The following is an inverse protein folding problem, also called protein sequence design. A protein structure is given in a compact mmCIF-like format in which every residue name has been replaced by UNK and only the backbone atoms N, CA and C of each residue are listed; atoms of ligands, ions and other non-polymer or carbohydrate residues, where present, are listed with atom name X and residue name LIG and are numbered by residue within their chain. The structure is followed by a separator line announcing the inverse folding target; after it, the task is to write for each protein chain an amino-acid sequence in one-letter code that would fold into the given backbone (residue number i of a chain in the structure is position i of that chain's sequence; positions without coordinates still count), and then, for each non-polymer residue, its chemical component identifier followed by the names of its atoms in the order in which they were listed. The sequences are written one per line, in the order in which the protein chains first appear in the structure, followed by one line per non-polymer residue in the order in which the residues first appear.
data_IF_985263538101
#
_entry.id   IF_985263538101
#
_cell.length_a   1.000
_cell.length_b   1.000
_cell.length_c   1.000
_cell.angle_alpha   90.00
_cell.angle_beta   90.00
_cell.angle_gamma   90.00
#
_symmetry.space_group_name_H-M   'P 1'
#
loop_
_entity.id
_entity.type
_entity.pdbx_description
1 polymer ?
#
# COMPACT_ATOMS: atom_id res chain seq x y z
N UNK A 1 -23.37 9.03 4.87
CA UNK A 1 -23.35 10.27 5.12
C UNK A 1 -22.32 11.02 5.19
N UNK A 2 -21.66 12.50 5.13
CA UNK A 2 -20.48 12.95 4.74
C UNK A 2 -20.23 13.22 6.11
N UNK A 3 -19.29 13.87 6.91
CA UNK A 3 -18.74 14.46 8.30
C UNK A 3 -17.54 15.45 7.91
N UNK A 4 -17.70 16.35 8.42
CA UNK A 4 -15.82 17.61 7.85
C UNK A 4 -16.19 18.35 9.28
N UNK A 5 -14.86 17.61 9.60
CA UNK A 5 -14.17 18.44 11.62
C UNK A 5 -13.05 19.32 10.23
N UNK A 6 -13.08 20.54 11.31
CA UNK A 6 -12.54 22.11 11.03
C UNK A 6 -11.85 22.17 12.36
N UNK A 7 -10.68 21.97 12.28
CA UNK A 7 -9.75 22.51 13.75
C UNK A 7 -8.21 23.29 13.33
N UNK A 8 -7.54 23.57 14.33
CA UNK A 8 -5.98 23.29 14.29
C UNK A 8 -5.46 21.78 14.54
N UNK A 9 -5.13 21.27 13.44
CA UNK A 9 -4.65 20.04 13.78
C UNK A 9 -2.94 19.95 13.90
N UNK A 10 -2.72 20.73 13.56
CA UNK A 10 -0.76 20.67 13.63
C UNK A 10 -0.10 21.94 14.21
N UNK A 11 0.79 21.89 14.58
CA UNK A 11 1.36 23.34 15.46
C UNK A 11 1.72 22.78 16.93
N UNK A 12 2.51 23.58 17.39
CA UNK A 12 3.50 23.94 18.74
C UNK A 12 2.20 23.14 19.61
N UNK A 13 0.95 24.33 19.69
CA UNK A 13 0.28 24.57 20.86
C UNK A 13 -0.97 23.52 20.20
N UNK A 14 -1.32 22.83 19.44
CA UNK A 14 -2.69 21.92 19.45
C UNK A 14 -1.99 20.77 19.57
N UNK A 15 -0.55 20.27 19.53
CA UNK A 15 -0.17 19.02 19.72
C UNK A 15 0.37 18.76 21.15
N UNK A 16 0.12 19.87 21.79
CA UNK A 16 0.86 20.09 22.98
C UNK A 16 -0.82 19.96 23.90
N UNK A 17 -1.85 20.27 23.79
CA UNK A 17 -2.87 20.39 23.85
C UNK A 17 -3.09 18.87 24.16
N UNK A 18 -3.46 18.15 23.01
CA UNK A 18 -3.63 17.16 22.34
C UNK A 18 -3.19 15.93 24.12
N UNK A 19 -1.67 16.21 23.77
CA UNK A 19 -1.15 15.43 24.30
C UNK A 19 -0.95 15.57 26.31
N UNK A 20 -1.36 16.61 26.83
CA UNK A 20 -1.95 17.19 27.77
C UNK A 20 -3.07 16.55 28.19
N UNK A 21 -4.08 16.42 27.84
CA UNK A 21 -5.11 16.48 28.03
C UNK A 21 -5.16 14.59 28.13
N UNK A 22 -4.35 13.81 27.08
CA UNK A 22 -4.42 12.43 26.84
C UNK A 22 -3.67 11.98 28.04
N UNK A 23 -2.80 12.49 29.13
CA UNK A 23 -2.16 12.51 30.03
C UNK A 23 -3.02 12.96 31.60
N UNK A 24 -3.91 13.75 31.33
CA UNK A 24 -4.53 14.13 32.64
C UNK A 24 -5.52 13.13 32.64
N UNK A 25 -6.37 12.40 31.32
CA UNK A 25 -7.29 11.53 31.47
C UNK A 25 -7.35 10.53 32.16
N UNK A 26 -5.60 10.14 31.66
CA UNK A 26 -5.01 8.50 32.10
C UNK A 26 -4.55 8.60 33.84
N UNK A 27 -4.23 9.55 34.15
CA UNK A 27 -4.19 10.32 35.16
C UNK A 27 -5.07 10.27 36.43
N UNK A 28 -6.67 10.73 35.60
CA UNK A 28 -7.44 10.53 36.40
C UNK A 28 -7.92 8.59 36.74
N UNK A 29 -7.83 8.53 35.30
CA UNK A 29 -7.96 7.06 35.29
C UNK A 29 -7.19 5.92 36.32
N UNK A 30 -6.18 5.92 36.80
CA UNK A 30 -4.99 5.63 37.92
C UNK A 30 -5.40 5.88 38.79
N UNK A 31 -5.72 7.07 39.13
CA UNK A 31 -6.39 7.88 40.55
C UNK A 31 -7.62 7.24 40.81
N UNK A 32 -8.26 6.75 39.96
CA UNK A 32 -9.48 5.99 40.71
C UNK A 32 -9.89 4.68 40.58
N UNK A 33 -8.68 4.03 39.92
CA UNK A 33 -8.33 2.69 40.01
C UNK A 33 -8.84 2.19 38.34
N UNK A 34 -9.94 3.02 37.94
CA UNK A 34 -10.43 2.64 36.68
C UNK A 34 -9.56 2.04 35.59
N UNK A 35 -9.99 1.01 35.28
CA UNK A 35 -8.96 0.46 33.69
C UNK A 35 -9.40 1.43 32.70
N UNK A 36 -9.40 2.34 31.93
CA UNK A 36 -9.66 2.98 31.21
C UNK A 36 -10.81 2.43 30.33
N UNK A 37 -12.13 2.74 30.03
CA UNK A 37 -13.00 2.12 28.86
C UNK A 37 -12.13 2.00 27.60
N UNK A 38 -12.22 0.68 27.16
CA UNK A 38 -11.78 0.42 25.92
C UNK A 38 -12.90 1.11 24.55
N UNK A 39 -12.18 1.84 24.27
CA UNK A 39 -12.52 2.78 22.84
C UNK A 39 -14.07 2.29 22.03
N UNK A 40 -14.05 0.96 22.19
CA UNK A 40 -14.81 0.43 21.67
C UNK A 40 -15.31 -1.39 22.34
N UNK A 41 -16.75 -1.48 23.13
CA UNK A 41 -16.69 -2.50 23.69
C UNK A 41 -17.34 -3.66 22.70
N UNK A 42 -16.16 -4.18 21.57
CA UNK A 42 -16.86 -4.86 20.55
C UNK A 42 -17.43 -6.81 21.19
N UNK A 43 -18.66 -6.81 20.91
CA UNK A 43 -18.84 -7.87 21.21
C UNK A 43 -19.07 -8.88 20.52
N UNK A 44 -18.57 -9.07 19.54
CA UNK A 44 -17.99 -9.87 17.89
C UNK A 44 -16.89 -9.57 18.15
N UNK A 45 -16.02 -11.35 17.71
CA UNK A 45 -14.95 -11.71 17.56
C UNK A 45 -14.42 -11.29 16.48
N UNK A 46 -13.08 -10.77 17.05
CA UNK A 46 -12.29 -10.17 15.59
C UNK A 46 -12.02 -11.12 14.65
N UNK A 47 -12.48 -10.94 13.43
CA UNK A 47 -12.35 -11.69 12.25
C UNK A 47 -11.16 -11.02 11.32
N UNK A 48 -9.48 -11.39 10.99
CA UNK A 48 -8.90 -9.98 10.73
C UNK A 48 -8.95 -10.96 9.11
N UNK A 49 -8.35 -9.64 8.17
CA UNK A 49 -8.72 -9.86 6.57
C UNK A 49 -7.38 -11.06 6.55
N UNK A 50 -7.53 -11.60 5.69
CA UNK A 50 -6.43 -12.69 5.08
C UNK A 50 -6.06 -12.05 3.53
N UNK A 51 -4.43 -12.74 3.11
CA UNK A 51 -4.41 -11.83 1.88
C UNK A 51 -4.91 -11.83 0.56
N UNK A 52 -5.34 -13.08 0.60
CA UNK A 52 -6.79 -13.36 -0.52
C UNK A 52 -7.99 -12.58 -0.50
N UNK A 53 -8.51 -11.54 0.69
CA UNK A 53 -9.36 -10.92 1.10
C UNK A 53 -9.05 -9.54 0.72
N UNK A 54 -7.51 -9.50 0.27
CA UNK A 54 -7.34 -7.61 0.15
C UNK A 54 -6.83 -7.79 -1.39
N UNK A 55 -8.05 -7.57 -2.16
CA UNK A 55 -7.88 -7.32 -3.85
C UNK A 55 -7.89 -5.66 -4.11
N UNK A 56 -6.91 -5.70 -4.58
CA UNK A 56 -6.80 -4.57 -5.30
C UNK A 56 -6.02 -3.96 -6.86
N UNK A 57 -6.12 -2.79 -7.38
CA UNK A 57 -5.04 -2.99 -8.49
C UNK A 57 -3.81 -2.31 -8.14
N UNK A 58 -2.75 -2.66 -8.15
CA UNK A 58 -1.65 -1.86 -8.10
C UNK A 58 -0.38 -1.45 -9.92
N UNK A 59 -0.28 -0.15 -9.42
CA UNK A 59 1.07 0.49 -10.21
C UNK A 59 2.49 -0.18 -9.81
N UNK A 60 3.00 -0.18 -10.92
CA UNK A 60 4.21 -0.83 -11.08
C UNK A 60 5.11 0.26 -12.09
N UNK A 61 6.40 0.25 -11.28
CA UNK A 61 7.36 0.93 -12.14
C UNK A 61 8.93 0.35 -12.42
N UNK A 62 9.22 -0.20 -13.55
CA UNK A 62 9.75 -1.10 -14.01
C UNK A 62 10.96 -0.11 -14.88
N UNK A 63 12.23 -0.51 -14.54
CA UNK A 63 13.36 0.27 -15.21
C UNK A 63 13.69 -0.85 -15.65
N UNK A 64 13.98 -1.45 -17.18
CA UNK A 64 15.17 -2.61 -18.17
C UNK A 64 16.07 -1.80 -19.14
N UNK A 65 16.49 -3.00 -19.85
CA UNK A 65 17.36 -2.70 -20.88
C UNK A 65 16.55 -2.35 -21.95
N UNK A 66 16.40 -1.11 -23.11
CA UNK A 66 15.51 -1.01 -24.48
C UNK A 66 15.96 -1.78 -24.98
N UNK A 67 15.19 -3.25 -25.39
CA UNK A 67 15.61 -4.05 -25.99
C UNK A 67 14.14 -4.89 -25.99
N UNK A 68 14.27 -5.51 -27.28
CA UNK A 68 12.94 -6.28 -27.71
C UNK A 68 12.41 -7.66 -27.11
N UNK A 69 11.54 -7.80 -26.57
CA UNK A 69 11.28 -8.80 -25.32
C UNK A 69 10.68 -8.81 -24.24
N UNK A 70 11.76 -7.44 -23.27
CA UNK A 70 11.37 -7.15 -22.12
C UNK A 70 10.03 -7.24 -21.35
N UNK A 71 8.90 -6.57 -22.30
CA UNK A 71 7.65 -6.26 -22.02
C UNK A 71 7.19 -7.70 -21.98
N UNK A 72 7.72 -8.88 -23.08
CA UNK A 72 7.10 -10.22 -22.87
C UNK A 72 7.44 -10.62 -21.78
N UNK A 73 8.43 -10.40 -21.40
CA UNK A 73 8.92 -10.86 -19.67
C UNK A 73 8.28 -10.86 -18.67
N UNK A 74 8.09 -9.59 -18.62
CA UNK A 74 6.76 -9.03 -17.88
C UNK A 74 5.42 -9.74 -18.01
N UNK A 75 4.92 -9.82 -18.99
CA UNK A 75 3.74 -10.32 -19.34
C UNK A 75 3.93 -11.77 -18.92
N UNK A 76 4.60 -12.50 -19.19
CA UNK A 76 4.69 -14.10 -19.10
C UNK A 76 4.85 -14.05 -17.18
N UNK A 77 5.45 -13.34 -16.69
CA UNK A 77 5.31 -13.16 -14.93
C UNK A 77 3.72 -12.97 -14.50
N UNK A 78 3.02 -11.93 -15.52
CA UNK A 78 2.17 -11.51 -14.56
C UNK A 78 0.50 -12.82 -15.07
N UNK A 79 1.04 -13.40 -16.32
CA UNK A 79 0.33 -14.62 -16.56
C UNK A 79 0.20 -15.68 -15.86
N UNK A 80 1.45 -15.80 -15.26
CA UNK A 80 1.92 -17.41 -13.89
C UNK A 80 0.98 -16.82 -13.22
N UNK A 81 0.77 -15.61 -12.78
CA UNK A 81 -0.23 -14.86 -11.97
C UNK A 81 -1.39 -15.11 -11.87
N UNK A 82 -1.75 -15.24 -12.88
CA UNK A 82 -3.23 -14.99 -13.61
C UNK A 82 -3.68 -13.23 -13.05
N UNK A 83 -2.83 -13.08 -13.50
CA UNK A 83 -3.27 -10.86 -13.64
C UNK A 83 -3.24 -11.01 -14.99
N UNK A 84 -4.23 -9.51 -15.10
CA UNK A 84 -3.85 -9.02 -16.72
C UNK A 84 -3.62 -7.88 -16.62
N UNK A 85 -2.81 -6.93 -17.16
CA UNK A 85 -2.46 -5.31 -17.31
C UNK A 85 -3.58 -4.61 -17.72
N UNK A 86 -4.37 -3.75 -17.40
CA UNK A 86 -5.11 -2.70 -17.85
C UNK A 86 -4.51 -1.47 -18.33
N UNK A 87 -3.57 -1.16 -18.15
CA UNK A 87 -2.39 -0.31 -19.26
C UNK A 87 -1.13 -0.32 -18.62
N UNK A 88 -0.56 -0.30 -19.82
CA UNK A 88 1.05 -0.35 -19.94
C UNK A 88 1.49 0.72 -20.88
N UNK A 89 2.59 1.27 -20.21
CA UNK A 89 3.10 2.72 -20.86
C UNK A 89 4.70 2.35 -20.94
N UNK A 90 5.30 2.77 -21.98
CA UNK A 90 6.61 2.13 -22.21
C UNK A 90 7.44 3.43 -22.49
N UNK A 91 8.61 3.91 -22.58
CA UNK A 91 9.07 5.27 -22.40
C UNK A 91 10.55 4.54 -22.40
N UNK A 92 11.22 5.52 -23.47
CA UNK A 92 12.92 5.13 -23.83
C UNK A 92 13.57 6.29 -22.92
N UNK A 93 14.11 5.91 -21.96
CA UNK A 93 14.78 6.94 -20.89
C UNK A 93 16.08 7.34 -20.99
N UNK A 94 16.52 7.11 -21.92
CA UNK A 94 18.35 7.21 -22.18
C UNK A 94 19.31 6.19 -22.13
N UNK A 95 20.26 6.30 -22.74
CA UNK A 95 21.01 5.22 -21.96
C UNK A 95 20.94 3.97 -22.10
N UNK A 96 20.41 3.79 -23.65
CA UNK A 96 19.75 2.15 -23.88
C UNK A 96 18.81 1.26 -22.64
N UNK A 97 17.75 2.37 -22.13
CA UNK A 97 17.13 1.97 -20.60
C UNK A 97 15.76 2.35 -21.58
N UNK A 98 14.78 1.33 -20.86
CA UNK A 98 13.37 1.91 -20.73
C UNK A 98 12.63 1.66 -19.37
N UNK A 99 12.00 2.44 -19.71
CA UNK A 99 10.89 2.72 -18.53
C UNK A 99 9.63 1.80 -18.71
N UNK A 100 9.02 1.00 -17.74
CA UNK A 100 7.62 0.49 -17.90
C UNK A 100 6.84 0.76 -16.84
N UNK A 101 5.87 1.29 -17.28
CA UNK A 101 5.07 1.44 -16.26
C UNK A 101 3.83 0.44 -16.33
N UNK A 102 3.40 -0.13 -15.49
CA UNK A 102 2.13 -0.73 -15.66
C UNK A 102 0.87 -0.71 -14.50
N UNK A 103 -0.27 -1.08 -14.89
CA UNK A 103 -1.50 -0.75 -14.09
C UNK A 103 -2.05 -2.02 -14.22
N UNK A 104 -2.09 -3.20 -12.86
CA UNK A 104 -2.75 -4.35 -13.00
C UNK A 104 -4.00 -4.10 -13.18
N UNK A 105 -5.24 -5.30 -13.60
CA UNK A 105 -6.19 -5.57 -12.87
C UNK A 105 -6.09 -5.52 -11.45
N UNK A 106 -6.91 -6.05 -10.96
CA UNK A 106 -7.00 -6.63 -9.09
C UNK A 106 -6.10 -7.96 -9.29
N UNK A 107 -5.85 -7.96 -8.12
CA UNK A 107 -5.21 -9.00 -7.64
C UNK A 107 -5.12 -8.73 -6.18
N UNK A 108 -5.10 -10.17 -6.02
CA UNK A 108 -5.09 -10.47 -4.31
C UNK A 108 -3.75 -10.11 -3.37
N UNK A 109 -3.36 -10.34 -2.34
CA UNK A 109 -1.30 -9.62 -1.94
C UNK A 109 -0.91 -10.36 -2.18
N UNK A 110 -1.38 -11.74 -2.63
CA UNK A 110 -0.11 -12.70 -2.58
C UNK A 110 0.46 -12.84 -3.68
N UNK A 111 -0.93 -12.42 -4.35
CA UNK A 111 -0.03 -12.65 -6.27
C UNK A 111 0.75 -11.02 -6.66
N UNK A 112 0.15 -10.05 -5.55
CA UNK A 112 1.35 -9.07 -5.77
C UNK A 112 2.41 -9.04 -5.04
N UNK A 113 2.79 -9.76 -4.13
CA UNK A 113 4.06 -9.80 -3.03
C UNK A 113 4.75 -11.31 -4.35
N UNK A 114 4.11 -12.02 -5.03
CA UNK A 114 4.67 -13.01 -5.81
C UNK A 114 5.40 -12.70 -7.24
N UNK A 115 4.13 -11.15 -7.21
CA UNK A 115 4.85 -10.30 -9.01
C UNK A 115 6.43 -9.31 -8.15
N UNK A 116 6.24 -8.88 -7.30
CA UNK A 116 7.34 -8.15 -6.38
C UNK A 116 8.86 -8.70 -6.37
N UNK A 117 8.51 -9.98 -5.61
CA UNK A 117 9.29 -10.68 -5.32
C UNK A 117 10.26 -11.37 -6.90
N UNK A 118 9.39 -12.18 -7.99
CA UNK A 118 9.93 -12.78 -9.26
C UNK A 118 10.22 -11.38 -10.17
N UNK A 119 9.92 -9.99 -9.85
CA UNK A 119 10.03 -9.25 -11.02
C UNK A 119 11.70 -8.57 -10.53
N UNK A 120 11.44 -8.68 -8.84
CA UNK A 120 12.70 -7.94 -8.10
C UNK A 120 14.18 -8.87 -8.64
N UNK A 121 13.55 -10.22 -8.68
CA UNK A 121 14.41 -11.00 -9.27
C UNK A 121 15.29 -11.32 -10.55
N UNK A 122 14.26 -10.68 -11.53
CA UNK A 122 14.39 -10.77 -13.09
C UNK A 122 15.31 -10.13 -13.81
N UNK A 123 16.71 -10.66 -14.09
CA UNK A 123 17.93 -10.42 -14.29
C UNK A 123 17.62 -8.87 -16.00
N UNK A 124 18.31 -8.28 -15.71
CA UNK A 124 18.02 -6.46 -16.37
C UNK A 124 17.38 -6.06 -15.70
N UNK A 125 15.96 -6.06 -15.25
CA UNK A 125 15.17 -5.16 -15.13
C UNK A 125 15.35 -4.64 -13.39
N UNK A 126 14.53 -3.68 -12.57
CA UNK A 126 14.65 -2.99 -11.62
C UNK A 126 13.49 -2.73 -11.64
N UNK A 127 12.79 -3.33 -10.51
CA UNK A 127 11.38 -2.64 -9.78
C UNK A 127 11.86 -1.34 -8.51
N UNK A 128 11.25 -0.21 -9.73
CA UNK A 128 11.58 1.19 -8.82
C UNK A 128 10.45 1.65 -7.71
N UNK A 129 9.28 1.17 -8.10
CA UNK A 129 7.89 1.48 -7.29
C UNK A 129 6.96 0.37 -7.27
N UNK A 130 6.24 0.23 -6.56
CA UNK A 130 4.90 0.00 -6.73
C UNK A 130 3.94 0.95 -5.29
N UNK A 131 2.62 0.95 -6.13
CA UNK A 131 1.75 1.68 -5.67
C UNK A 131 0.29 1.13 -5.34
N UNK A 132 -0.55 1.08 -4.74
CA UNK A 132 -1.88 0.90 -4.69
C UNK A 132 -2.69 1.63 -5.52
N UNK A 133 -3.65 1.33 -6.08
CA UNK A 133 -4.17 2.01 -7.08
C UNK A 133 -5.75 1.80 -6.61
N UNK A 134 -6.07 3.75 -6.01
CA UNK A 134 -7.36 3.51 -5.65
C UNK A 134 -8.58 3.85 -6.57
#
# INVERSE_FOLDING_TARGET
NEAMFYGPGAGQKPTATSVVADVIELAKGINKGDVLPAFNTFTRETVYATKEDLVDKYYFAIETEDKAGQLLHLAELFHAENVSFEQVFQENIGDNRASIAIISHKMDLNQFDSLVEKISALDGFTLRNTIKVI
#
